data_IF_990894704395
#
_entry.id   IF_990894704395
#
_cell.length_a   1.000
_cell.length_b   1.000
_cell.length_c   1.000
_cell.angle_alpha   90.00
_cell.angle_beta   90.00
_cell.angle_gamma   90.00
#
_symmetry.space_group_name_H-M   'P 1'
#
loop_
_entity.id
_entity.type
_entity.pdbx_description
1 polymer ?
#
# COMPACT_ATOMS: atom_id res chain seq x y z
N UNK A 1 -1.67 -15.61 -50.59
CA UNK A 1 -1.58 -14.73 -49.02
C UNK A 1 -0.60 -15.34 -48.53
N UNK A 2 1.10 -14.36 -47.95
CA UNK A 2 1.68 -15.40 -47.27
C UNK A 2 1.36 -15.23 -45.60
N UNK A 3 0.87 -15.87 -44.93
CA UNK A 3 1.37 -15.83 -43.28
C UNK A 3 2.16 -15.37 -42.79
N UNK A 4 1.95 -14.07 -42.21
CA UNK A 4 3.08 -13.61 -41.06
C UNK A 4 3.60 -14.77 -40.16
N UNK A 5 4.38 -15.23 -39.92
CA UNK A 5 5.25 -15.95 -38.97
C UNK A 5 4.85 -15.33 -37.53
N UNK A 6 3.73 -16.27 -36.69
CA UNK A 6 3.55 -16.06 -35.12
C UNK A 6 4.50 -16.20 -34.33
N UNK A 7 5.65 -15.59 -34.62
CA UNK A 7 7.07 -15.55 -33.79
C UNK A 7 6.15 -15.06 -32.29
N UNK A 8 6.94 -16.23 -30.99
CA UNK A 8 6.63 -16.32 -29.92
C UNK A 8 6.76 -15.09 -29.17
N UNK A 9 5.63 -14.35 -28.77
CA UNK A 9 5.96 -13.14 -27.58
C UNK A 9 7.28 -12.91 -26.90
N UNK A 10 7.85 -12.07 -27.44
CA UNK A 10 9.86 -12.30 -26.68
C UNK A 10 9.68 -12.38 -25.31
N UNK A 11 10.41 -13.51 -24.66
CA UNK A 11 10.97 -13.10 -23.64
C UNK A 11 10.98 -12.21 -22.75
N UNK A 12 10.24 -12.11 -21.66
CA UNK A 12 9.86 -10.41 -21.06
C UNK A 12 10.97 -10.14 -20.36
N UNK A 13 11.71 -8.81 -20.81
CA UNK A 13 13.30 -8.25 -20.64
C UNK A 13 13.64 -8.04 -19.26
N UNK A 14 14.34 -9.17 -18.95
CA UNK A 14 14.98 -9.83 -17.15
C UNK A 14 15.91 -8.38 -17.18
N UNK A 15 15.64 -7.31 -16.27
CA UNK A 15 16.56 -6.16 -16.00
C UNK A 15 17.25 -6.60 -14.90
N UNK A 16 17.10 -7.52 -14.01
CA UNK A 16 18.04 -7.70 -12.96
C UNK A 16 18.45 -9.35 -13.45
N UNK A 17 19.57 -9.85 -12.65
CA UNK A 17 20.39 -11.08 -12.52
C UNK A 17 19.24 -11.96 -11.88
N UNK A 18 18.65 -11.50 -10.69
CA UNK A 18 17.72 -12.40 -9.97
C UNK A 18 16.34 -11.61 -10.51
N UNK A 19 15.37 -12.87 -11.12
CA UNK A 19 14.20 -12.44 -11.41
C UNK A 19 12.70 -12.38 -10.70
N UNK A 20 13.31 -12.32 -9.25
CA UNK A 20 12.33 -12.09 -8.18
C UNK A 20 12.43 -10.69 -8.25
N UNK A 21 13.62 -9.79 -8.16
CA UNK A 21 13.90 -8.39 -7.99
C UNK A 21 13.11 -7.55 -9.38
N UNK A 22 12.61 -8.48 -10.27
CA UNK A 22 12.24 -7.44 -11.33
C UNK A 22 10.53 -7.73 -11.71
N UNK A 23 10.31 -9.23 -10.76
CA UNK A 23 8.63 -9.02 -10.00
C UNK A 23 8.32 -8.16 -9.11
N UNK A 24 9.46 -7.80 -7.89
CA UNK A 24 9.45 -6.67 -6.75
C UNK A 24 9.23 -5.29 -7.49
N UNK A 25 10.01 -4.71 -8.67
CA UNK A 25 9.84 -3.95 -9.26
C UNK A 25 8.57 -3.81 -10.09
N UNK A 26 8.38 -4.38 -10.26
CA UNK A 26 6.88 -4.87 -11.21
C UNK A 26 5.82 -3.98 -10.35
N UNK A 27 5.69 -4.93 -9.00
CA UNK A 27 5.05 -4.78 -8.09
C UNK A 27 4.82 -3.75 -7.62
N UNK A 28 5.93 -2.59 -7.45
CA UNK A 28 6.42 -1.78 -6.70
C UNK A 28 5.68 -0.55 -7.62
N UNK A 29 6.17 -0.67 -8.82
CA UNK A 29 5.36 0.03 -10.00
C UNK A 29 4.27 0.07 -10.14
N UNK A 30 3.64 -1.32 -9.96
CA UNK A 30 2.05 -1.17 -10.02
C UNK A 30 1.13 -0.45 -8.92
N UNK A 31 2.28 -0.24 -7.26
CA UNK A 31 1.53 0.36 -6.60
C UNK A 31 1.64 1.58 -6.29
N UNK A 32 2.93 2.13 -6.93
CA UNK A 32 2.75 3.72 -7.10
C UNK A 32 2.16 3.86 -8.15
N UNK A 33 1.72 3.25 -9.12
CA UNK A 33 0.60 4.06 -9.83
C UNK A 33 -0.64 3.91 -9.13
N UNK A 34 -1.18 2.99 -8.62
CA UNK A 34 -2.13 2.67 -8.00
C UNK A 34 -2.30 3.86 -6.93
N UNK A 35 -1.30 4.07 -5.77
CA UNK A 35 -0.83 5.30 -5.01
C UNK A 35 -1.25 6.59 -5.58
N UNK A 36 -0.60 7.03 -6.70
CA UNK A 36 -1.41 7.82 -7.91
C UNK A 36 -2.57 8.06 -8.32
N UNK A 37 -3.11 7.25 -8.25
CA UNK A 37 -4.65 7.09 -8.58
C UNK A 37 -5.31 7.52 -7.48
N UNK A 38 -4.90 7.26 -6.31
CA UNK A 38 -5.33 7.56 -4.95
C UNK A 38 -5.38 9.05 -4.65
N UNK A 39 -4.17 9.23 -4.94
CA UNK A 39 -4.17 10.96 -4.63
C UNK A 39 -4.73 11.59 -5.67
N UNK A 40 -4.78 11.48 -7.12
CA UNK A 40 -5.47 12.07 -8.00
C UNK A 40 -7.48 12.34 -7.53
N UNK A 41 -7.49 10.80 -7.13
CA UNK A 41 -8.63 11.22 -6.55
C UNK A 41 -9.54 11.86 -5.44
N UNK A 42 -7.95 12.00 -4.05
CA UNK A 42 -8.56 12.79 -3.40
C UNK A 42 -8.63 14.35 -3.97
N UNK A 43 -7.25 15.09 -4.57
CA UNK A 43 -7.26 16.22 -4.97
C UNK A 43 -8.82 16.53 -5.61
N UNK A 44 -9.53 15.66 -6.61
CA UNK A 44 -10.83 16.02 -7.45
C UNK A 44 -11.76 15.63 -6.13
N UNK A 45 -11.80 14.89 -4.95
CA UNK A 45 -12.66 15.16 -4.23
C UNK A 45 -12.94 16.89 -3.40
N UNK A 46 -11.58 16.78 -2.90
CA UNK A 46 -11.26 18.26 -2.37
C UNK A 46 -12.09 19.40 -3.40
N UNK A 47 -11.45 18.89 -4.81
CA UNK A 47 -11.88 20.00 -5.61
C UNK A 47 -13.68 20.48 -5.60
N UNK A 48 -13.80 19.07 -5.84
CA UNK A 48 -15.46 19.07 -6.03
C UNK A 48 -16.06 19.95 -4.87
N UNK A 49 -15.85 19.40 -3.89
CA UNK A 49 -15.82 20.06 -2.24
C UNK A 49 -15.87 21.10 -2.68
N UNK A 50 -14.86 22.08 -2.76
CA UNK A 50 -14.87 23.31 -2.06
C UNK A 50 -15.52 24.23 -3.82
N UNK A 51 -15.86 23.56 -4.73
CA UNK A 51 -16.70 24.05 -6.05
C UNK A 51 -18.05 24.07 -5.69
N UNK A 52 -18.54 23.50 -4.42
CA UNK A 52 -20.06 23.01 -3.85
C UNK A 52 -20.01 23.72 -2.43
N UNK A 53 -18.84 24.39 -2.44
CA UNK A 53 -19.08 25.46 -0.89
C UNK A 53 -19.10 24.36 0.33
N UNK A 54 -18.92 23.02 -0.01
CA UNK A 54 -18.99 21.88 1.17
C UNK A 54 -17.25 22.53 2.36
N UNK A 55 -16.20 22.57 1.55
CA UNK A 55 -14.95 22.74 1.85
C UNK A 55 -14.16 24.19 1.93
N UNK A 56 -13.37 25.09 2.18
CA UNK A 56 -12.54 26.17 1.94
C UNK A 56 -11.96 25.91 1.87
N UNK A 57 -10.40 26.34 0.65
CA UNK A 57 -9.35 25.92 0.31
C UNK A 57 -8.20 25.77 1.45
N UNK A 58 -7.86 24.52 1.77
CA UNK A 58 -6.86 24.17 2.87
C UNK A 58 -7.25 24.49 4.22
N UNK A 59 -8.77 23.82 4.28
CA UNK A 59 -9.65 23.48 5.11
C UNK A 59 -9.31 21.99 5.71
N UNK A 60 -9.07 21.19 4.70
CA UNK A 60 -8.54 19.50 4.89
C UNK A 60 -7.16 19.56 5.68
N UNK A 61 -6.26 20.40 5.21
CA UNK A 61 -4.96 20.77 5.76
C UNK A 61 -4.97 21.46 7.05
N UNK A 62 -5.92 22.42 7.85
CA UNK A 62 -5.77 23.08 8.69
C UNK A 62 -6.66 21.82 9.85
N UNK A 63 -7.08 20.75 9.41
CA UNK A 63 -8.23 19.87 10.08
C UNK A 63 -7.68 19.48 11.19
N UNK A 64 -7.98 19.61 12.28
CA UNK A 64 -7.07 18.76 13.66
C UNK A 64 -8.21 17.54 13.99
N UNK A 65 -8.21 16.30 13.60
CA UNK A 65 -8.40 15.30 14.09
C UNK A 65 -9.18 15.56 15.79
N UNK A 66 -9.81 14.86 16.24
CA UNK A 66 -10.64 14.98 17.05
C UNK A 66 -9.68 13.34 17.75
N UNK A 67 -9.78 13.43 19.87
CA UNK A 67 -9.33 12.11 19.67
C UNK A 67 -10.09 10.62 19.81
N UNK A 68 -10.94 10.74 19.13
CA UNK A 68 -11.96 10.09 18.73
C UNK A 68 -11.54 9.96 17.64
N UNK A 69 -11.31 10.40 16.45
CA UNK A 69 -11.03 10.23 15.35
C UNK A 69 -9.72 9.29 15.03
N UNK A 70 -8.95 10.13 15.85
CA UNK A 70 -7.60 9.55 15.88
C UNK A 70 -7.99 7.99 16.12
N UNK A 71 -8.30 7.66 17.54
CA UNK A 71 -8.68 5.97 18.05
C UNK A 71 -9.26 5.40 16.63
N UNK A 72 -10.47 5.56 16.34
CA UNK A 72 -10.91 5.18 15.05
C UNK A 72 -9.85 4.83 13.58
N UNK A 73 -9.22 5.72 13.65
CA UNK A 73 -8.23 5.72 12.31
C UNK A 73 -6.49 4.52 12.93
N UNK A 74 -6.52 4.72 14.29
CA UNK A 74 -5.69 3.58 14.50
C UNK A 74 -6.30 2.49 14.45
N UNK A 75 -7.97 1.97 15.15
CA UNK A 75 -8.46 0.67 14.93
C UNK A 75 -8.20 0.29 13.37
N UNK A 76 -8.53 0.99 12.43
CA UNK A 76 -9.17 0.75 10.82
C UNK A 76 -7.33 0.58 10.23
N UNK A 77 -6.75 1.18 10.74
CA UNK A 77 -5.25 0.74 10.42
C UNK A 77 -4.37 -0.21 11.13
N UNK A 78 -4.69 -1.08 12.02
CA UNK A 78 -4.62 -2.14 12.80
C UNK A 78 -4.79 -3.09 11.87
N UNK A 79 -6.58 -3.40 11.50
CA UNK A 79 -7.22 -4.11 10.49
C UNK A 79 -6.97 -3.94 9.40
N UNK A 80 -6.16 -2.92 8.63
CA UNK A 80 -5.47 -2.99 7.39
C UNK A 80 -4.34 -4.05 7.61
N UNK A 81 -3.48 -3.79 8.16
CA UNK A 81 -2.30 -4.03 8.29
C UNK A 81 -2.18 -5.86 8.42
N UNK A 82 -3.43 -5.95 9.78
CA UNK A 82 -3.45 -7.48 9.79
C UNK A 82 -4.02 -8.02 8.58
N UNK A 83 -5.35 -7.52 8.21
CA UNK A 83 -5.53 -8.50 6.45
C UNK A 83 -4.29 -8.08 5.75
N UNK A 84 -3.21 -7.73 5.32
CA UNK A 84 -2.59 -7.72 4.20
C UNK A 84 -1.47 -8.80 4.98
N UNK A 85 -1.22 -8.69 6.46
CA UNK A 85 -0.06 -9.59 6.81
C UNK A 85 -0.72 -11.26 6.74
N UNK A 86 -2.72 -11.40 7.06
CA UNK A 86 -3.37 -12.87 7.00
C UNK A 86 -2.52 -12.94 6.02
N UNK A 87 -3.03 -12.51 4.92
CA UNK A 87 -2.38 -13.11 3.29
C UNK A 87 -1.36 -14.01 3.13
N UNK A 88 -0.05 -13.23 4.03
CA UNK A 88 1.20 -13.51 3.77
C UNK A 88 1.37 -14.68 5.21
N UNK A 89 0.58 -15.08 5.83
CA UNK A 89 0.27 -15.85 6.71
C UNK A 89 0.20 -16.98 6.38
N UNK A 90 -0.54 -17.06 5.07
CA UNK A 90 -1.00 -18.86 4.69
C UNK A 90 0.25 -20.06 4.31
N UNK A 91 1.51 -19.08 4.24
CA UNK A 91 2.58 -20.23 3.97
C UNK A 91 3.50 -20.30 4.64
N UNK A 92 3.76 -19.63 6.05
CA UNK A 92 4.61 -19.65 7.07
C UNK A 92 4.72 -20.32 8.08
N UNK A 93 4.40 -21.48 8.32
CA UNK A 93 4.64 -22.17 10.04
C UNK A 93 5.87 -21.43 10.45
N UNK A 94 6.12 -20.29 11.20
CA UNK A 94 6.96 -20.68 12.41
C UNK A 94 6.47 -19.07 13.36
N UNK A 95 5.68 -19.65 13.80
CA UNK A 95 4.42 -18.33 14.83
C UNK A 95 5.35 -18.23 15.80
N UNK A 96 6.81 -19.33 16.56
CA UNK A 96 7.03 -19.19 17.32
C UNK A 96 8.27 -17.94 17.96
N UNK A 97 8.81 -17.95 16.65
CA UNK A 97 9.61 -16.99 16.34
C UNK A 97 9.26 -15.48 16.16
N UNK A 98 8.59 -15.26 15.87
CA UNK A 98 7.64 -13.99 15.88
C UNK A 98 7.57 -13.50 16.93
N UNK A 99 6.55 -14.50 18.10
CA UNK A 99 6.45 -13.42 19.37
C UNK A 99 7.35 -13.39 20.16
N UNK A 100 8.68 -14.02 19.66
CA UNK A 100 9.99 -13.86 20.66
C UNK A 100 10.26 -12.21 20.15
N UNK A 101 10.22 -12.09 18.93
CA UNK A 101 10.55 -11.13 18.58
C UNK A 101 9.58 -9.79 19.01
N UNK A 102 8.45 -9.62 19.10
CA UNK A 102 7.33 -8.66 19.29
C UNK A 102 7.91 -8.51 20.73
N UNK A 103 8.60 -9.27 21.70
CA UNK A 103 8.23 -9.45 22.81
C UNK A 103 9.53 -8.41 23.54
N UNK A 104 10.95 -8.81 22.57
CA UNK A 104 11.84 -7.87 22.42
C UNK A 104 11.72 -6.62 22.32
N UNK A 105 11.02 -6.15 21.22
CA UNK A 105 10.80 -4.74 20.68
C UNK A 105 10.29 -4.15 21.75
N UNK A 106 9.19 -4.53 22.21
CA UNK A 106 7.62 -4.17 23.32
C UNK A 106 8.52 -3.79 24.29
N UNK A 107 9.74 -4.37 25.17
CA UNK A 107 10.66 -4.19 25.63
C UNK A 107 11.48 -3.18 26.08
N UNK A 108 12.26 -3.11 24.51
CA UNK A 108 13.35 -1.56 24.37
C UNK A 108 12.72 -0.58 23.81
N UNK A 109 11.45 -0.37 23.95
CA UNK A 109 10.68 0.70 24.20
C UNK A 109 10.01 1.28 25.27
N UNK A 110 10.18 0.30 26.08
CA UNK A 110 9.70 0.87 27.83
C UNK A 110 10.51 1.47 28.66
N UNK A 111 12.01 1.11 28.19
CA UNK A 111 13.15 2.00 29.17
C UNK A 111 13.65 3.16 28.02
#
# INVERSE_FOLDING_TARGET
MSRLPRTSRGKRPHFFEEKSIDQLVSMFLALMSETWVLKERLYLLERLASEKGLLSAGELDAFNLSDQDKETLASRRREFVQEIFSSLQIDHEDTATRQSIIDELTQSMRS
#
